data_IF_131814972799
#
_entry.id   IF_131814972799
#
_cell.length_a   1.000
_cell.length_b   1.000
_cell.length_c   1.000
_cell.angle_alpha   90.00
_cell.angle_beta   90.00
_cell.angle_gamma   90.00
#
_symmetry.space_group_name_H-M   'P 1'
#
loop_
_entity.id
_entity.type
_entity.pdbx_description
1 polymer ?
#
# COMPACT_ATOMS: atom_id res chain seq x y z
N UNK A 1 -6.61 1.70 -12.02
CA UNK A 1 -4.77 2.36 -12.06
C UNK A 1 -4.23 2.03 -10.43
N UNK A 2 -2.98 3.07 -10.54
CA UNK A 2 -2.64 3.06 -9.42
C UNK A 2 -2.96 4.35 -8.32
N UNK A 3 -3.30 3.74 -7.04
CA UNK A 3 -3.36 5.19 -6.16
C UNK A 3 -2.11 5.66 -5.44
N UNK A 4 -2.10 7.11 -5.01
CA UNK A 4 -0.92 7.47 -4.46
C UNK A 4 -0.33 6.36 -3.21
N UNK A 5 -1.43 5.68 -2.70
CA UNK A 5 -0.69 4.64 -1.66
C UNK A 5 0.01 3.66 -2.37
N UNK A 6 -0.50 2.71 -3.45
CA UNK A 6 0.14 1.74 -4.21
C UNK A 6 1.22 1.83 -4.40
N UNK A 7 1.68 3.52 -4.96
CA UNK A 7 3.04 3.95 -5.97
C UNK A 7 3.48 4.01 -4.71
N UNK A 8 3.22 4.72 -3.63
CA UNK A 8 4.02 4.10 -2.19
C UNK A 8 4.44 3.00 -1.47
N UNK A 9 3.98 2.15 -2.08
CA UNK A 9 3.96 0.40 -1.16
C UNK A 9 5.02 0.29 -2.41
N UNK A 10 4.86 0.19 -3.66
CA UNK A 10 5.65 -0.23 -4.54
C UNK A 10 7.23 0.09 -4.91
N UNK A 11 7.36 1.32 -4.28
CA UNK A 11 8.41 2.02 -3.85
C UNK A 11 8.98 1.85 -2.59
N UNK A 12 8.81 0.80 -1.96
CA UNK A 12 9.36 0.74 -0.35
C UNK A 12 8.82 1.77 0.36
N UNK A 13 8.26 3.41 0.13
CA UNK A 13 8.43 4.10 1.00
C UNK A 13 7.44 4.11 2.11
N UNK A 14 7.88 3.16 3.36
CA UNK A 14 6.73 3.21 4.01
C UNK A 14 6.57 4.37 4.76
N UNK A 15 7.45 5.00 5.19
CA UNK A 15 6.87 6.49 5.67
C UNK A 15 6.11 6.89 5.07
N UNK A 16 5.69 7.49 3.85
CA UNK A 16 4.87 7.59 2.73
C UNK A 16 3.51 6.86 2.69
N UNK A 17 3.52 5.54 3.33
CA UNK A 17 2.11 4.58 3.42
C UNK A 17 1.64 5.23 4.46
N UNK A 18 2.40 4.91 5.79
CA UNK A 18 2.14 5.01 6.95
C UNK A 18 1.45 6.73 7.01
N UNK A 19 1.93 7.80 6.08
CA UNK A 19 1.38 8.94 6.25
C UNK A 19 0.08 9.20 5.97
N UNK A 20 -0.13 8.12 4.36
CA UNK A 20 -1.33 8.18 3.54
C UNK A 20 -2.11 7.37 4.25
N UNK A 21 -1.86 6.54 4.94
CA UNK A 21 -2.99 5.76 5.87
C UNK A 21 -3.79 6.90 7.26
N UNK A 22 -2.83 7.53 8.06
CA UNK A 22 -3.25 8.36 8.56
C UNK A 22 -4.39 9.20 8.12
N UNK A 23 -4.02 9.66 7.00
CA UNK A 23 -4.61 10.62 6.49
C UNK A 23 -6.24 9.99 5.67
N UNK A 24 -6.35 8.62 5.90
CA UNK A 24 -8.01 8.39 5.59
C UNK A 24 -7.54 7.66 3.76
N UNK A 25 -6.19 6.96 3.52
CA UNK A 25 -6.29 6.51 1.87
C UNK A 25 -6.90 5.44 1.96
N UNK A 26 -8.04 4.80 0.74
CA UNK A 26 -8.77 4.07 0.92
C UNK A 26 -7.72 2.89 0.67
N UNK A 27 -7.48 2.22 0.95
CA UNK A 27 -6.74 0.58 1.36
C UNK A 27 -7.32 -0.29 0.82
N UNK A 28 -8.77 -0.52 0.21
CA UNK A 28 -9.25 -1.57 -0.64
C UNK A 28 -9.91 -1.11 -1.69
N UNK A 29 -8.87 -0.13 -2.49
CA UNK A 29 -9.02 -0.18 -3.68
C UNK A 29 -7.77 -1.01 -4.63
N UNK A 30 -8.71 -1.38 -5.46
CA UNK A 30 -7.36 -1.96 -6.34
C UNK A 30 -7.34 -1.63 -8.11
N UNK A 31 -5.61 -2.10 -8.06
CA UNK A 31 -5.00 -1.56 -9.55
C UNK A 31 -6.04 -2.28 -10.82
N UNK A 32 -4.91 -2.10 -12.07
CA UNK A 32 -5.92 -2.75 -12.95
C UNK A 32 -5.53 -4.01 -13.17
N UNK A 33 -4.65 -4.76 -12.09
CA UNK A 33 -4.41 -6.25 -12.24
C UNK A 33 -5.42 -6.89 -11.02
N UNK A 34 -6.12 -5.80 -10.31
CA UNK A 34 -6.70 -6.32 -9.30
C UNK A 34 -6.15 -6.55 -7.71
N UNK A 35 -4.96 -5.66 -8.02
CA UNK A 35 -4.28 -5.78 -6.63
C UNK A 35 -4.32 -4.58 -5.85
N UNK A 36 -4.34 -4.49 -4.64
CA UNK A 36 -4.61 -3.72 -3.72
C UNK A 36 -3.08 -2.97 -3.12
N UNK A 37 -2.99 -2.31 -2.49
CA UNK A 37 -1.61 -1.39 -1.63
C UNK A 37 -0.86 -3.22 -1.20
N UNK A 38 -2.02 -3.85 -0.06
CA UNK A 38 -1.47 -5.29 0.74
C UNK A 38 -1.32 -6.24 -0.02
N UNK A 39 -1.40 -6.25 -0.87
CA UNK A 39 -1.37 -7.54 -1.80
C UNK A 39 0.11 -6.65 -2.90
N UNK A 40 0.12 -5.70 -3.27
CA UNK A 40 1.88 -5.26 -3.59
C UNK A 40 2.35 -5.65 -2.38
N UNK A 41 2.51 -5.02 -1.19
CA UNK A 41 3.33 -5.27 -0.24
C UNK A 41 3.68 -6.68 0.32
N UNK A 42 2.84 -7.52 0.17
CA UNK A 42 2.71 -8.84 0.24
C UNK A 42 3.38 -9.85 -0.75
N UNK A 43 3.24 -9.22 -1.59
CA UNK A 43 4.60 -9.54 -2.98
C UNK A 43 5.71 -9.46 -3.30
N UNK A 44 5.85 -7.86 -2.57
CA UNK A 44 7.47 -7.18 -2.50
C UNK A 44 8.26 -8.16 -1.42
N UNK A 45 7.55 -8.69 -0.45
CA UNK A 45 7.90 -9.06 1.13
C UNK A 45 8.26 -7.79 1.45
N UNK A 46 7.74 -6.68 1.62
CA UNK A 46 7.75 -5.72 2.26
C UNK A 46 6.87 -5.82 3.44
N UNK A 47 7.53 -6.32 4.92
CA UNK A 47 7.12 -6.68 6.33
C UNK A 47 6.17 -5.68 7.00
N UNK A 48 6.70 -4.48 6.59
CA UNK A 48 6.59 -2.92 7.51
C UNK A 48 5.54 -2.47 6.60
N UNK A 49 5.36 -2.58 5.36
CA UNK A 49 4.17 -2.33 4.61
C UNK A 49 2.88 -3.19 4.58
N UNK A 50 3.28 -4.06 4.87
CA UNK A 50 2.06 -5.73 5.69
C UNK A 50 1.60 -5.19 7.19
N UNK A 51 2.57 -4.83 7.82
CA UNK A 51 1.95 -4.13 9.35
C UNK A 51 0.88 -3.26 8.73
N UNK A 52 1.39 -1.81 8.23
CA UNK A 52 1.07 -0.57 8.24
C UNK A 52 -0.51 -0.89 7.54
N UNK A 53 -0.32 -1.94 6.62
CA UNK A 53 -1.82 -1.58 5.76
C UNK A 53 -2.47 -3.09 5.90
N UNK A 54 -2.23 -3.91 7.22
CA UNK A 54 -3.23 -4.92 7.62
C UNK A 54 -3.73 -4.68 8.56
N UNK A 55 -4.20 -3.51 9.44
CA UNK A 55 -4.21 -3.56 10.75
C UNK A 55 -5.40 -2.40 10.39
#
# INVERSE_FOLDING_TARGET
>A
GYTALMLATQSGNNDLVKLLVVLGAKTELCDNKGLTALEIATQQGNSEAVELLGG
#
